data_IF_514778788976
#
_entry.id   IF_514778788976
#
_cell.length_a   1.000
_cell.length_b   1.000
_cell.length_c   1.000
_cell.angle_alpha   90.00
_cell.angle_beta   90.00
_cell.angle_gamma   90.00
#
_symmetry.space_group_name_H-M   'P 1'
#
loop_
_entity.id
_entity.type
_entity.pdbx_description
1 polymer ?
#
# COMPACT_ATOMS: atom_id res chain seq x y z
N UNK A 1 -25.28 -7.82 -9.22
CA UNK A 1 -25.00 -8.05 -10.42
C UNK A 1 -23.52 -7.55 -11.04
N UNK A 2 -22.45 -8.82 -11.41
CA UNK A 2 -22.04 -9.70 -12.02
C UNK A 2 -21.14 -10.54 -11.29
N UNK A 3 -20.84 -11.68 -11.34
CA UNK A 3 -20.06 -12.81 -10.54
C UNK A 3 -20.39 -13.69 -11.51
N UNK A 4 -19.38 -13.85 -12.83
CA UNK A 4 -19.21 -15.05 -13.69
C UNK A 4 -17.72 -15.87 -14.05
N UNK A 5 -16.47 -15.83 -13.05
CA UNK A 5 -15.56 -15.93 -13.62
C UNK A 5 -15.05 -16.80 -11.91
N UNK A 6 -15.78 -18.17 -12.24
CA UNK A 6 -15.04 -19.10 -11.37
C UNK A 6 -14.40 -20.04 -12.65
N UNK A 7 -13.28 -19.73 -13.08
CA UNK A 7 -12.10 -20.98 -13.25
C UNK A 7 -11.22 -21.57 -13.00
N UNK A 8 -10.72 -22.37 -12.59
CA UNK A 8 -9.52 -23.19 -11.61
C UNK A 8 -8.19 -22.19 -12.23
N UNK A 9 -8.01 -22.04 -13.33
CA UNK A 9 -6.93 -20.67 -13.51
C UNK A 9 -6.59 -19.31 -12.80
N UNK A 10 -8.02 -19.02 -12.50
CA UNK A 10 -8.13 -17.50 -11.69
C UNK A 10 -6.85 -18.05 -10.19
N UNK A 11 -7.18 -18.81 -9.82
CA UNK A 11 -6.68 -18.62 -8.27
C UNK A 11 -5.30 -18.86 -8.36
N UNK A 12 -4.39 -19.65 -9.76
CA UNK A 12 -3.07 -20.01 -9.87
C UNK A 12 -2.63 -18.49 -10.75
N UNK A 13 -3.44 -17.60 -11.33
CA UNK A 13 -3.17 -16.73 -11.63
C UNK A 13 -2.87 -15.48 -10.80
N UNK A 14 -3.53 -15.08 -9.66
CA UNK A 14 -3.87 -14.59 -8.71
C UNK A 14 -2.88 -14.82 -7.70
N UNK A 15 -2.71 -16.07 -7.38
CA UNK A 15 -1.51 -15.99 -6.57
C UNK A 15 -0.03 -16.18 -7.26
N UNK A 16 -0.01 -16.26 -8.84
CA UNK A 16 1.35 -15.74 -9.72
C UNK A 16 1.47 -14.40 -9.64
N UNK A 17 0.12 -13.54 -9.13
CA UNK A 17 0.68 -11.96 -9.52
C UNK A 17 0.52 -11.38 -7.80
N UNK A 18 0.06 -11.92 -6.77
CA UNK A 18 0.53 -11.91 -5.25
C UNK A 18 2.03 -12.20 -5.23
N UNK A 19 2.12 -13.61 -5.50
CA UNK A 19 4.05 -14.08 -5.53
C UNK A 19 5.16 -12.76 -5.46
N UNK A 20 4.62 -12.12 -7.35
CA UNK A 20 4.75 -11.34 -7.82
C UNK A 20 5.11 -9.99 -7.32
N UNK A 21 3.90 -9.13 -7.03
CA UNK A 21 3.94 -8.47 -5.91
C UNK A 21 4.80 -8.35 -4.66
N UNK A 22 4.45 -9.24 -3.75
CA UNK A 22 5.34 -9.44 -3.01
C UNK A 22 6.94 -9.76 -3.23
N UNK A 23 7.38 -10.44 -3.81
CA UNK A 23 8.49 -10.23 -4.36
C UNK A 23 9.16 -9.05 -4.62
N UNK A 24 9.09 -8.40 -5.52
CA UNK A 24 8.45 -6.75 -5.95
C UNK A 24 8.95 -5.81 -4.54
N UNK A 25 8.15 -6.07 -3.19
CA UNK A 25 7.98 -5.55 -2.02
C UNK A 25 9.36 -5.75 -1.75
N UNK A 26 9.95 -7.26 -1.51
CA UNK A 26 10.95 -7.78 -0.85
C UNK A 26 12.66 -7.00 -1.50
N UNK A 27 12.16 -7.29 -3.01
CA UNK A 27 13.34 -5.62 -3.52
C UNK A 27 13.57 -4.33 -3.10
N UNK A 28 12.37 -3.97 -3.49
CA UNK A 28 12.35 -2.12 -2.56
C UNK A 28 13.26 -2.19 -1.40
N UNK A 29 12.40 -2.99 -0.59
CA UNK A 29 12.96 -3.14 0.92
C UNK A 29 14.02 -3.44 1.05
N UNK A 30 14.72 -4.41 0.69
CA UNK A 30 16.29 -5.37 1.19
C UNK A 30 17.24 -3.95 1.23
N UNK A 31 17.16 -2.71 0.39
CA UNK A 31 18.24 -1.73 0.44
C UNK A 31 18.10 -1.08 2.15
N UNK A 32 16.74 -0.66 2.41
CA UNK A 32 16.25 -0.44 3.75
C UNK A 32 16.88 -1.05 4.61
N UNK A 33 16.16 -2.44 5.06
CA UNK A 33 16.61 -3.11 5.68
C UNK A 33 18.01 -3.25 6.14
N UNK A 34 19.06 -3.36 4.95
CA UNK A 34 20.62 -3.70 5.13
C UNK A 34 21.13 -2.23 5.70
N UNK A 35 20.16 -0.81 5.33
CA UNK A 35 20.41 0.13 5.90
C UNK A 35 20.51 0.49 7.46
N UNK A 36 19.18 -0.42 8.05
CA UNK A 36 18.31 -0.07 8.94
C UNK A 36 18.34 -1.59 10.08
N UNK A 37 19.12 -1.91 10.30
CA UNK A 37 19.09 -3.78 10.49
C UNK A 37 18.72 -3.95 11.98
N UNK A 38 18.52 -2.74 13.14
CA UNK A 38 17.86 -2.90 14.01
C UNK A 38 16.06 -2.70 13.84
N UNK A 39 16.28 -2.69 12.62
CA UNK A 39 14.57 -1.85 12.23
C UNK A 39 14.11 -3.38 12.12
N UNK A 40 13.10 -3.76 13.14
CA UNK A 40 12.26 -4.78 12.38
C UNK A 40 11.29 -4.43 11.34
N UNK A 41 10.82 -5.47 10.07
CA UNK A 41 10.38 -5.28 8.93
C UNK A 41 9.31 -6.10 8.73
N UNK A 42 8.06 -5.85 8.93
CA UNK A 42 7.24 -6.91 8.86
C UNK A 42 6.52 -6.64 7.31
N UNK A 43 6.70 -7.45 5.96
CA UNK A 43 6.07 -6.89 4.71
C UNK A 43 5.00 -8.12 4.36
N UNK A 44 4.10 -6.88 3.81
CA UNK A 44 2.54 -7.49 3.51
C UNK A 44 2.21 -6.85 2.37
N UNK A 45 1.85 -7.44 1.25
CA UNK A 45 1.58 -7.67 0.40
C UNK A 45 -0.32 -8.13 0.27
N UNK A 46 -1.08 -7.03 0.12
CA UNK A 46 -2.66 -7.44 0.38
C UNK A 46 -3.13 -7.41 -1.14
N UNK A 47 -4.48 -8.57 -1.40
CA UNK A 47 -5.18 -7.46 -2.75
C UNK A 47 -6.48 -7.36 -1.89
N UNK A 48 -6.72 -6.21 -3.08
CA UNK A 48 -8.21 -5.40 -2.89
C UNK A 48 -7.80 -4.00 -3.00
N UNK A 49 -8.99 -3.18 -2.24
CA UNK A 49 -9.13 -1.80 -1.97
C UNK A 49 -7.40 -1.16 -1.25
N UNK A 50 -6.88 -0.95 -1.90
CA UNK A 50 -5.58 -0.23 -1.12
C UNK A 50 -5.92 0.75 0.59
N UNK A 51 -6.74 1.68 0.07
CA UNK A 51 -7.77 2.65 1.29
C UNK A 51 -8.22 1.35 2.45
N UNK A 52 -8.76 0.23 1.65
CA UNK A 52 -9.58 -0.23 2.63
C UNK A 52 -8.99 -1.07 3.60
N UNK A 53 -7.37 -1.69 2.97
CA UNK A 53 -6.32 -2.09 3.47
C UNK A 53 -5.66 -1.85 4.60
N UNK A 54 -5.66 -0.17 4.16
CA UNK A 54 -5.22 0.26 4.86
C UNK A 54 -5.51 0.61 6.23
N UNK A 55 -6.81 1.04 5.95
CA UNK A 55 -7.65 1.27 6.72
C UNK A 55 -8.11 0.17 7.88
N UNK A 56 -8.34 -0.82 7.71
CA UNK A 56 -8.00 -2.71 8.46
C UNK A 56 -6.75 -2.36 9.20
N UNK A 57 -5.56 -2.22 8.79
CA UNK A 57 -4.16 -2.81 9.33
C UNK A 57 -3.56 -1.41 9.91
N UNK A 58 -3.98 -0.90 10.25
CA UNK A 58 -3.38 0.93 10.51
C UNK A 58 -4.38 0.79 12.35
N UNK A 59 -4.80 -0.29 13.15
CA UNK A 59 -5.84 -0.34 14.28
C UNK A 59 -4.73 0.01 15.04
N UNK A 60 -3.97 -0.89 15.28
CA UNK A 60 -2.98 -0.76 15.52
C UNK A 60 -1.36 -0.27 15.78
N UNK A 61 -1.33 0.52 14.46
CA UNK A 61 -0.38 1.62 14.53
C UNK A 61 -0.26 2.54 15.46
N UNK A 62 0.81 3.00 15.75
CA UNK A 62 1.52 4.31 15.98
C UNK A 62 1.56 5.32 15.43
N UNK A 63 1.88 4.80 14.16
CA UNK A 63 2.04 6.46 12.84
C UNK A 63 1.67 5.31 11.84
N UNK A 64 1.06 5.91 10.65
CA UNK A 64 0.97 5.02 9.41
C UNK A 64 1.56 6.71 8.42
N UNK A 65 2.17 6.06 7.36
CA UNK A 65 2.84 6.94 6.36
C UNK A 65 2.67 6.63 4.99
N UNK A 66 2.15 7.42 4.36
CA UNK A 66 1.75 7.21 3.10
C UNK A 66 2.52 8.74 2.23
N UNK A 67 2.32 7.92 0.84
CA UNK A 67 2.82 8.58 0.08
C UNK A 67 2.21 9.70 -0.63
N UNK A 68 2.12 11.04 -1.24
CA UNK A 68 1.77 11.85 -2.18
C UNK A 68 2.56 12.06 -3.02
N UNK A 69 2.14 11.53 -4.64
CA UNK A 69 2.85 12.29 -5.66
C UNK A 69 3.06 13.51 -5.76
N UNK A 70 4.09 14.52 -5.56
CA UNK A 70 4.19 15.92 -6.34
C UNK A 70 3.84 16.08 -7.75
N UNK A 71 2.44 16.50 -7.98
CA UNK A 71 2.37 16.85 -9.75
C UNK A 71 2.20 18.66 -9.98
N UNK A 72 3.39 18.96 -10.32
CA UNK A 72 3.86 20.43 -11.29
C UNK A 72 2.82 21.30 -12.23
N UNK A 73 1.45 20.48 -11.58
CA UNK A 73 -0.13 20.56 -12.99
C UNK A 73 -0.72 22.25 -12.58
N UNK A 74 -1.52 22.67 -13.78
CA UNK A 74 -2.21 24.19 -13.30
C UNK A 74 -3.18 23.63 -12.49
N UNK A 75 -3.64 22.40 -11.65
CA UNK A 75 -4.99 22.56 -11.02
C UNK A 75 -4.30 21.72 -9.25
N UNK A 76 -3.32 22.94 -8.88
CA UNK A 76 -2.82 22.29 -8.02
C UNK A 76 -2.42 20.94 -7.00
N UNK A 77 -2.22 21.24 -5.58
CA UNK A 77 -1.43 20.00 -4.73
C UNK A 77 -3.04 18.68 -4.65
N UNK A 78 -2.96 17.75 -5.51
CA UNK A 78 -3.50 16.30 -5.69
C UNK A 78 -2.86 15.27 -4.42
N UNK A 79 -3.37 15.28 -3.27
CA UNK A 79 -3.20 14.04 -2.42
C UNK A 79 -3.18 12.56 -3.13
N UNK A 80 -4.13 12.40 -3.89
CA UNK A 80 -4.40 11.25 -4.35
C UNK A 80 -5.64 10.42 -3.35
N UNK A 81 -6.31 9.23 -3.80
CA UNK A 81 -7.39 8.56 -3.59
C UNK A 81 -7.17 7.72 -2.15
N UNK A 82 -6.07 7.15 -1.97
CA UNK A 82 -5.65 5.88 -0.68
C UNK A 82 -5.41 7.52 0.28
N UNK A 83 -4.86 8.30 0.11
CA UNK A 83 -4.24 9.24 1.08
C UNK A 83 -4.95 10.34 1.53
N UNK A 84 -6.04 10.55 0.64
CA UNK A 84 -7.40 11.14 1.24
C UNK A 84 -8.28 10.05 1.76
N UNK A 85 -8.02 8.92 1.68
CA UNK A 85 -9.07 7.66 2.33
C UNK A 85 -8.30 7.75 3.46
N UNK A 86 -7.04 7.60 4.00
CA UNK A 86 -6.25 7.81 4.87
C UNK A 86 -6.42 8.89 5.83
N UNK A 87 -6.67 9.93 5.58
CA UNK A 87 -6.71 11.43 6.57
C UNK A 87 -8.28 11.16 7.29
N UNK A 88 -8.99 10.71 6.68
CA UNK A 88 -10.41 10.31 7.08
C UNK A 88 -10.56 9.22 7.36
N UNK A 89 -10.10 8.05 7.61
CA UNK A 89 -10.66 7.01 7.90
C UNK A 89 -9.44 5.87 8.71
N UNK A 90 -8.55 6.39 8.73
CA UNK A 90 -7.41 5.82 9.82
C UNK A 90 -7.42 6.87 11.29
N UNK A 91 -7.23 6.14 12.26
CA UNK A 91 -7.23 7.08 13.85
C UNK A 91 -6.11 7.12 14.34
N UNK A 92 -4.86 6.04 13.64
CA UNK A 92 -3.51 6.30 14.17
C UNK A 92 -3.36 7.80 13.46
N UNK A 93 -2.11 8.63 14.03
CA UNK A 93 -1.49 9.77 13.33
C UNK A 93 -1.22 9.19 12.04
N UNK A 94 -0.76 9.92 11.04
CA UNK A 94 -0.97 10.03 9.18
C UNK A 94 0.16 11.08 9.07
N UNK A 95 1.40 10.78 8.66
CA UNK A 95 2.55 11.42 8.02
C UNK A 95 2.46 11.24 6.18
N UNK A 96 2.13 12.32 5.63
CA UNK A 96 1.86 12.68 4.43
C UNK A 96 3.16 12.86 4.24
N UNK A 97 4.42 11.84 2.77
CA UNK A 97 5.05 12.29 2.58
C UNK A 97 5.39 12.48 0.89
N UNK A 98 5.53 13.98 0.88
CA UNK A 98 5.90 13.98 -0.85
C UNK A 98 7.17 13.36 -1.76
N UNK A 99 6.95 12.62 -2.49
CA UNK A 99 7.40 11.92 -3.46
C UNK A 99 7.43 12.28 -4.96
N UNK A 100 8.51 11.93 -5.60
CA UNK A 100 8.52 12.61 -6.94
C UNK A 100 8.79 11.06 -8.14
#
# INVERSE_FOLDING_TARGET
PTSFYRFTGDAELYDTLERGHASLLSKVLRPWQQKFPDVEVIEASRCGSAAQVLVNDSRDASLVVVGRHIRTGAFGAHIGHVTHSALHHITAPVAVVAHS
#
